data_IF_098154578954
#
_entry.id   IF_098154578954
#
_cell.length_a   1.000
_cell.length_b   1.000
_cell.length_c   1.000
_cell.angle_alpha   90.00
_cell.angle_beta   90.00
_cell.angle_gamma   90.00
#
_symmetry.space_group_name_H-M   'P 1'
#
loop_
_entity.id
_entity.type
_entity.pdbx_description
1 polymer ?
#
# COMPACT_ATOMS: atom_id res chain seq x y z
N UNK A 1 54.88 28.34 -47.65
CA UNK A 1 54.60 27.15 -47.55
C UNK A 1 53.88 26.22 -45.97
N UNK A 2 53.14 25.54 -46.01
CA UNK A 2 53.53 24.86 -44.56
C UNK A 2 52.66 25.56 -43.03
N UNK A 3 51.42 25.84 -42.52
CA UNK A 3 50.53 24.99 -42.64
C UNK A 3 50.93 24.03 -41.35
N UNK A 4 50.27 24.01 -39.72
CA UNK A 4 49.78 23.12 -39.00
C UNK A 4 48.81 24.02 -38.28
N UNK A 5 48.13 23.43 -37.99
CA UNK A 5 46.33 23.57 -37.21
C UNK A 5 46.85 22.65 -35.95
N UNK A 6 46.89 22.86 -34.55
CA UNK A 6 46.37 22.50 -33.54
C UNK A 6 44.99 22.78 -33.22
N UNK A 7 44.07 21.44 -33.06
CA UNK A 7 42.66 21.54 -32.34
C UNK A 7 43.03 20.96 -31.00
N UNK A 8 41.78 21.52 -30.48
CA UNK A 8 41.11 20.74 -29.38
C UNK A 8 41.41 20.85 -28.05
N UNK A 9 41.22 20.67 -26.65
CA UNK A 9 40.09 20.12 -25.94
C UNK A 9 39.47 21.52 -25.19
N UNK A 10 38.13 21.74 -24.91
CA UNK A 10 37.53 22.36 -23.94
C UNK A 10 35.96 21.23 -23.46
N UNK A 11 36.44 20.49 -22.42
CA UNK A 11 35.48 19.80 -22.20
C UNK A 11 34.29 20.73 -20.85
N UNK A 12 32.85 20.91 -22.22
CA UNK A 12 32.10 21.88 -21.21
C UNK A 12 31.21 20.91 -20.83
N UNK A 13 31.22 20.78 -19.10
CA UNK A 13 30.68 20.29 -18.60
C UNK A 13 29.74 20.87 -18.65
N UNK A 14 28.09 20.51 -17.96
CA UNK A 14 26.93 21.19 -16.79
C UNK A 14 26.14 21.90 -17.77
N UNK A 15 24.66 21.77 -17.93
CA UNK A 15 23.69 21.39 -16.67
C UNK A 15 22.62 20.70 -17.65
N UNK A 16 22.65 19.34 -17.97
CA UNK A 16 21.20 18.58 -18.14
C UNK A 16 20.28 19.20 -17.22
N UNK A 17 19.23 19.81 -17.57
CA UNK A 17 18.26 20.37 -16.59
C UNK A 17 16.82 19.18 -16.67
N UNK A 18 17.47 17.69 -15.79
CA UNK A 18 16.24 17.09 -15.10
C UNK A 18 15.35 17.94 -14.83
N UNK A 19 14.59 18.11 -15.80
CA UNK A 19 12.72 17.98 -15.40
C UNK A 19 12.50 17.09 -14.36
N UNK A 20 12.66 16.75 -13.02
CA UNK A 20 12.09 15.62 -12.05
C UNK A 20 10.94 15.59 -12.09
N UNK A 21 10.39 15.23 -12.86
CA UNK A 21 8.68 14.31 -12.50
C UNK A 21 9.03 13.19 -11.87
N UNK A 22 9.10 13.81 -10.39
CA UNK A 22 8.98 12.82 -9.06
C UNK A 22 8.05 12.09 -9.38
N UNK A 23 7.46 10.78 -9.66
CA UNK A 23 6.82 10.16 -9.98
C UNK A 23 5.47 10.76 -8.56
N UNK A 24 3.97 10.23 -9.08
CA UNK A 24 3.30 10.89 -8.20
C UNK A 24 3.72 10.14 -6.53
N UNK A 25 3.72 10.83 -5.69
CA UNK A 25 4.16 10.51 -4.46
C UNK A 25 3.31 9.60 -3.66
N UNK A 26 3.33 8.13 -4.24
CA UNK A 26 2.28 7.54 -3.88
C UNK A 26 1.91 7.42 -1.97
N UNK A 27 1.41 7.81 -1.02
CA UNK A 27 1.29 7.96 -0.28
C UNK A 27 0.80 6.48 -0.03
N UNK A 28 1.62 5.63 -0.14
CA UNK A 28 1.14 4.07 0.31
C UNK A 28 1.19 3.72 1.99
N UNK A 29 0.55 3.37 2.93
CA UNK A 29 0.37 2.73 3.65
C UNK A 29 0.41 1.31 4.38
N UNK A 30 0.99 0.60 5.23
CA UNK A 30 1.25 -0.32 5.28
C UNK A 30 0.98 -0.57 6.55
N UNK A 31 0.19 -1.53 7.39
CA UNK A 31 -0.06 -2.11 8.80
C UNK A 31 -0.30 -3.76 9.22
N UNK A 32 0.24 -4.54 9.78
CA UNK A 32 0.26 -5.85 9.96
C UNK A 32 0.07 -5.95 11.50
N UNK A 33 -0.87 -7.07 11.85
CA UNK A 33 -1.09 -7.41 13.23
C UNK A 33 -0.79 -8.95 13.14
N UNK A 34 -0.07 -9.41 14.15
CA UNK A 34 0.26 -10.96 14.17
C UNK A 34 -1.06 -11.88 14.76
N UNK A 35 -1.49 -13.02 14.43
CA UNK A 35 -1.90 -13.42 14.89
C UNK A 35 -2.28 -14.23 16.31
N UNK A 36 -2.83 -14.48 17.24
CA UNK A 36 -2.75 -15.18 18.71
C UNK A 36 -2.56 -16.00 18.39
N UNK A 37 -1.44 -16.69 18.92
CA UNK A 37 -0.72 -18.42 18.74
C UNK A 37 0.47 -18.17 17.93
N UNK A 38 0.77 -17.03 17.35
CA UNK A 38 2.45 -16.80 16.98
C UNK A 38 2.57 -17.40 15.39
N UNK A 39 1.55 -17.84 14.67
CA UNK A 39 1.96 -18.27 13.14
C UNK A 39 0.54 -17.63 12.54
N UNK A 40 1.03 -16.60 11.60
CA UNK A 40 0.38 -15.86 10.48
C UNK A 40 -0.02 -14.25 10.99
N UNK A 41 -0.45 -13.31 10.11
CA UNK A 41 -0.50 -11.95 10.15
C UNK A 41 -1.86 -11.52 9.28
N UNK A 42 -2.64 -10.52 10.31
CA UNK A 42 -3.52 -9.93 9.11
C UNK A 42 -3.09 -8.53 9.05
N UNK A 43 -3.09 -8.00 7.57
CA UNK A 43 -2.38 -7.25 6.80
C UNK A 43 -3.51 -6.22 6.25
N UNK A 44 -2.96 -4.33 5.93
CA UNK A 44 -4.25 -3.85 5.34
C UNK A 44 -2.77 -3.02 4.61
N UNK A 45 -3.79 -2.85 3.76
CA UNK A 45 -2.58 -1.76 2.34
C UNK A 45 -3.08 -0.77 2.13
N UNK A 46 -2.98 0.39 1.96
CA UNK A 46 -4.44 1.34 1.94
C UNK A 46 -3.10 2.40 0.48
N UNK A 47 -3.28 2.49 -0.14
CA UNK A 47 -3.04 2.79 -1.45
C UNK A 47 -3.52 4.37 -2.04
N UNK A 48 -3.24 5.36 -1.85
CA UNK A 48 -3.27 6.74 -2.44
C UNK A 48 -2.17 8.15 -2.49
N UNK A 49 -2.56 8.87 -2.05
CA UNK A 49 -1.66 10.21 -2.50
C UNK A 49 -2.36 11.34 -1.48
N UNK A 50 -1.35 11.45 -0.32
CA UNK A 50 -1.66 12.47 0.93
C UNK A 50 -3.18 11.89 1.85
N UNK A 51 -4.01 12.63 1.80
CA UNK A 51 -5.49 12.36 2.43
C UNK A 51 -5.99 11.14 1.53
N UNK A 52 -5.94 11.30 0.11
CA UNK A 52 -6.73 10.62 -1.03
C UNK A 52 -6.57 9.36 -0.49
N UNK A 53 -7.26 8.37 0.10
CA UNK A 53 -7.36 6.92 -0.76
C UNK A 53 -7.84 6.73 -2.02
N UNK A 54 -7.06 6.05 -3.03
CA UNK A 54 -7.24 5.44 -3.91
C UNK A 54 -7.70 3.48 -4.23
N UNK A 55 -6.85 3.16 -3.11
CA UNK A 55 -7.48 1.44 -3.21
C UNK A 55 -7.21 0.90 -1.54
N UNK A 56 -7.78 0.16 -1.52
CA UNK A 56 -7.59 -0.90 0.22
C UNK A 56 -7.65 -2.17 -0.33
N UNK A 57 -6.33 -2.79 0.12
CA UNK A 57 -6.56 -4.37 0.30
C UNK A 57 -5.76 -4.85 2.11
N UNK A 58 -6.93 -5.65 1.91
CA UNK A 58 -6.61 -6.82 2.99
C UNK A 58 -6.09 -7.98 3.14
N UNK A 59 -5.08 -8.44 3.76
CA UNK A 59 -4.59 -9.70 4.02
C UNK A 59 -4.58 -10.36 5.19
N UNK A 60 -4.29 -11.99 4.86
CA UNK A 60 -4.49 -12.51 5.79
C UNK A 60 -3.80 -13.89 5.73
N UNK A 61 -2.58 -14.27 6.38
CA UNK A 61 -1.49 -15.46 6.42
C UNK A 61 -1.88 -15.95 8.20
N UNK A 62 -1.70 -17.55 7.60
CA UNK A 62 -2.29 -18.38 8.68
C UNK A 62 -1.17 -19.97 8.40
N UNK A 63 -1.06 -20.34 9.40
CA UNK A 63 -0.14 -21.96 9.05
C UNK A 63 -1.56 -23.68 9.38
N UNK A 64 -2.64 -22.95 9.55
CA UNK A 64 -3.69 -24.56 10.25
C UNK A 64 -4.63 -23.98 9.06
N UNK A 65 -5.68 -24.91 8.28
CA UNK A 65 -6.91 -25.68 7.67
C UNK A 65 -7.19 -24.80 6.87
N UNK A 66 -7.93 -24.87 5.86
CA UNK A 66 -8.69 -24.70 5.16
C UNK A 66 -9.89 -24.12 6.04
N UNK A 67 -9.97 -22.32 5.58
CA UNK A 67 -11.04 -22.06 6.25
C UNK A 67 -11.61 -20.89 5.32
N UNK A 68 -13.11 -20.51 5.63
CA UNK A 68 -13.71 -19.50 5.36
C UNK A 68 -13.95 -18.51 5.86
N UNK A 69 -14.00 -17.20 5.68
CA UNK A 69 -13.67 -15.75 6.59
C UNK A 69 -14.66 -14.87 5.50
N UNK A 70 -14.99 -13.64 5.93
CA UNK A 70 -15.35 -12.49 5.33
C UNK A 70 -14.20 -11.43 5.93
N UNK A 71 -13.78 -10.84 4.86
CA UNK A 71 -12.98 -9.58 5.02
C UNK A 71 -14.15 -8.20 5.14
N UNK A 72 -13.73 -7.69 6.17
CA UNK A 72 -13.92 -6.07 6.99
C UNK A 72 -13.33 -5.42 6.62
N UNK A 73 -13.03 -4.30 6.03
CA UNK A 73 -12.50 -3.12 5.93
C UNK A 73 -13.38 -2.08 6.37
N UNK A 74 -12.44 -0.74 7.30
CA UNK A 74 -13.02 0.14 7.94
C UNK A 74 -12.46 1.29 7.26
N UNK A 75 -12.81 2.57 6.83
CA UNK A 75 -11.85 3.68 6.66
C UNK A 75 -12.67 4.82 7.17
N UNK A 76 -12.27 5.06 8.57
CA UNK A 76 -13.47 6.33 8.95
C UNK A 76 -14.82 5.63 9.27
N UNK A 77 -15.86 6.59 8.44
CA UNK A 77 -17.20 6.52 8.08
C UNK A 77 -17.53 5.39 6.81
N UNK A 78 -16.26 5.31 6.27
CA UNK A 78 -16.13 4.18 5.15
C UNK A 78 -16.72 2.87 5.18
N UNK A 79 -16.89 2.02 4.86
CA UNK A 79 -16.80 0.54 5.15
C UNK A 79 -17.32 -0.51 3.80
N UNK A 80 -16.75 -1.52 3.90
CA UNK A 80 -16.67 -2.53 3.15
C UNK A 80 -16.58 -4.37 3.88
N UNK A 81 -17.57 -5.09 3.61
CA UNK A 81 -17.03 -6.11 3.92
C UNK A 81 -17.30 -7.28 2.59
N UNK A 82 -16.49 -8.13 2.32
CA UNK A 82 -16.28 -9.32 1.52
C UNK A 82 -17.29 -10.24 1.26
N UNK A 83 -17.40 -10.74 0.31
CA UNK A 83 -18.47 -11.95 0.18
C UNK A 83 -17.49 -13.61 1.22
N UNK A 84 -17.84 -14.70 0.85
CA UNK A 84 -17.43 -15.64 1.82
C UNK A 84 -15.83 -16.00 0.96
N UNK A 85 -14.84 -15.85 1.68
CA UNK A 85 -13.31 -16.07 0.67
C UNK A 85 -13.08 -17.56 1.57
N UNK A 86 -12.75 -18.71 0.61
CA UNK A 86 -12.49 -19.96 0.84
C UNK A 86 -10.70 -20.30 0.63
N UNK A 87 -9.63 -20.26 1.64
CA UNK A 87 -8.48 -20.30 1.04
C UNK A 87 -7.65 -21.22 2.42
N UNK A 88 -6.91 -22.03 1.61
CA UNK A 88 -5.98 -22.19 2.58
C UNK A 88 -4.42 -21.63 2.84
N UNK A 89 -3.82 -21.18 4.27
CA UNK A 89 -2.88 -20.44 4.47
C UNK A 89 -2.67 -18.80 4.38
N UNK A 90 -3.30 -18.25 3.25
CA UNK A 90 -2.99 -17.00 2.85
C UNK A 90 -4.64 -16.52 1.89
N UNK A 91 -5.19 -15.55 2.84
CA UNK A 91 -6.37 -14.66 1.85
C UNK A 91 -6.34 -13.49 1.31
N UNK A 92 -7.06 -13.04 0.32
CA UNK A 92 -6.71 -11.71 0.20
C UNK A 92 -7.86 -11.33 -0.38
N UNK A 93 -8.03 -10.17 -0.26
CA UNK A 93 -9.26 -9.32 -0.38
C UNK A 93 -8.90 -7.63 -1.14
N UNK A 94 -9.21 -7.31 -2.42
CA UNK A 94 -8.81 -6.49 -3.03
C UNK A 94 -7.62 -6.30 -3.71
N UNK A 95 -7.01 -5.38 -4.64
CA UNK A 95 -7.29 -4.17 -4.25
C UNK A 95 -8.65 -3.57 -4.37
N UNK A 96 -9.28 -3.05 -3.35
CA UNK A 96 -10.65 -2.51 -3.87
C UNK A 96 -10.39 -0.80 -3.93
N UNK A 97 -11.33 -0.41 -4.73
CA UNK A 97 -11.08 1.14 -5.25
C UNK A 97 -12.25 1.82 -3.82
N UNK A 98 -11.99 2.36 -3.37
CA UNK A 98 -12.24 4.01 -2.23
C UNK A 98 -12.59 4.66 -3.02
N UNK A 99 -11.41 5.89 -3.46
CA UNK A 99 -11.56 6.82 -4.37
C UNK A 99 -11.76 8.40 -3.44
N UNK A 100 -11.33 8.34 -2.34
CA UNK A 100 -12.26 8.80 -1.45
C UNK A 100 -11.20 9.94 -0.63
N UNK A 101 -11.09 11.14 -0.29
CA UNK A 101 -10.33 11.78 0.81
C UNK A 101 -10.67 11.60 2.24
N UNK A 102 -10.10 11.54 3.25
CA UNK A 102 -10.31 11.37 4.28
C UNK A 102 -9.64 12.42 5.19
N UNK A 103 -9.85 12.72 6.50
CA UNK A 103 -9.52 13.37 7.46
C UNK A 103 -8.09 12.86 7.65
N UNK A 104 -6.76 13.72 8.10
CA UNK A 104 -5.70 13.61 9.08
C UNK A 104 -6.17 12.55 9.96
N UNK A 105 -5.46 12.16 10.41
CA UNK A 105 -5.68 11.41 11.46
C UNK A 105 -6.55 9.85 11.38
N UNK A 106 -6.84 9.48 9.57
CA UNK A 106 -7.96 8.32 9.83
C UNK A 106 -7.59 7.39 9.62
N UNK A 107 -7.96 6.55 10.65
CA UNK A 107 -7.70 4.97 10.97
C UNK A 107 -8.33 4.12 9.56
N UNK A 108 -7.66 3.46 9.03
CA UNK A 108 -8.08 2.40 8.32
C UNK A 108 -7.78 0.96 8.95
N UNK A 109 -8.49 0.28 8.82
CA UNK A 109 -8.31 -1.09 9.53
C UNK A 109 -8.97 -2.07 9.11
N UNK A 110 -8.32 -3.42 8.73
CA UNK A 110 -9.35 -4.70 8.31
C UNK A 110 -9.19 -5.74 9.27
N UNK A 111 -10.27 -6.35 9.36
CA UNK A 111 -10.65 -7.41 10.07
C UNK A 111 -11.26 -8.85 9.51
N UNK A 112 -11.45 -10.16 9.91
CA UNK A 112 -11.28 -11.46 9.19
C UNK A 112 -12.74 -12.38 10.22
N UNK A 113 -13.64 -12.51 9.76
CA UNK A 113 -14.43 -13.03 10.67
C UNK A 113 -14.12 -14.42 11.07
N UNK A 114 -13.15 -15.22 10.37
CA UNK A 114 -12.87 -16.25 10.82
C UNK A 114 -11.21 -16.40 12.26
N UNK A 115 -11.26 -15.13 12.60
CA UNK A 115 -9.80 -14.81 13.30
C UNK A 115 -10.44 -13.22 14.25
N UNK A 116 -11.49 -13.19 14.83
CA UNK A 116 -12.20 -11.69 15.22
C UNK A 116 -11.02 -11.41 16.49
N UNK A 117 -10.15 -11.73 16.76
CA UNK A 117 -9.53 -11.42 18.10
C UNK A 117 -8.49 -10.43 17.83
N UNK A 118 -8.45 -9.88 16.88
CA UNK A 118 -7.40 -8.96 16.03
C UNK A 118 -7.94 -8.38 15.12
N UNK A 119 -7.87 -6.47 14.94
CA UNK A 119 -7.55 -5.87 13.69
C UNK A 119 -6.61 -5.38 13.41
N UNK A 120 -6.20 -5.93 12.14
CA UNK A 120 -4.80 -4.91 11.68
C UNK A 120 -5.07 -3.38 11.30
N UNK A 121 -4.50 -2.17 11.22
CA UNK A 121 -4.94 -0.47 11.33
C UNK A 121 -3.34 -0.06 11.12
N UNK A 122 -3.98 0.90 10.17
CA UNK A 122 -3.06 1.96 9.91
C UNK A 122 -3.66 3.50 9.93
N UNK A 123 -3.08 4.51 10.23
CA UNK A 123 -3.49 5.87 9.79
C UNK A 123 -3.26 6.46 9.04
N UNK A 124 -3.95 7.47 8.12
CA UNK A 124 -4.01 7.93 6.91
C UNK A 124 -3.21 9.31 7.29
N UNK A 125 -2.29 9.56 6.76
CA UNK A 125 -1.87 11.16 7.39
C UNK A 125 -1.48 12.18 5.52
N UNK A 126 -1.47 13.49 6.18
CA UNK A 126 -1.78 14.31 4.95
C UNK A 126 -0.11 14.13 4.30
#
# INVERSE_FOLDING_TARGET
>A
MRNRTRSTIMAGFCVAAALSISPPAYASSSGCTGNAGGNGSKCIYVTGTKLKVKTVKATLTKNHADNCGKATITIGSWKKTSGKICKARSFSWGPIAVNKSFKDGTKACASWSNYPDSKACVTIHK
#
